data_IF_299822476724
#
_entry.id   IF_299822476724
#
_cell.length_a   1.000
_cell.length_b   1.000
_cell.length_c   1.000
_cell.angle_alpha   90.00
_cell.angle_beta   90.00
_cell.angle_gamma   90.00
#
_symmetry.space_group_name_H-M   'P 1'
#
loop_
_entity.id
_entity.type
_entity.pdbx_description
1 polymer ?
#
# COMPACT_ATOMS: atom_id res chain seq x y z
N UNK A 1 -16.75 18.94 0.82
CA UNK A 1 -15.42 18.13 1.16
C UNK A 1 -14.92 18.72 2.81
N UNK A 2 -14.21 17.91 3.45
CA UNK A 2 -14.14 18.98 4.59
C UNK A 2 -12.54 18.14 5.04
N UNK A 3 -11.39 19.10 5.41
CA UNK A 3 -9.96 18.40 5.86
C UNK A 3 -10.42 18.30 7.24
N UNK A 4 -9.97 17.45 7.72
CA UNK A 4 -9.55 17.19 9.01
C UNK A 4 -8.74 18.67 10.00
N UNK A 5 -8.92 19.07 10.90
CA UNK A 5 -8.73 19.80 11.37
C UNK A 5 -6.88 19.81 11.55
N UNK A 6 -6.54 18.97 11.92
CA UNK A 6 -4.53 18.13 11.65
C UNK A 6 -4.26 18.25 10.50
N UNK A 7 -5.04 17.79 9.27
CA UNK A 7 -4.73 18.01 7.65
C UNK A 7 -4.51 16.33 7.45
N UNK A 8 -4.57 15.50 8.44
CA UNK A 8 -4.24 14.01 7.98
C UNK A 8 -5.18 13.27 7.14
N UNK A 9 -6.37 13.53 7.34
CA UNK A 9 -7.38 13.30 6.68
C UNK A 9 -8.12 13.57 5.47
N UNK A 10 -8.58 13.39 4.66
CA UNK A 10 -9.81 14.62 4.00
C UNK A 10 -11.28 14.07 3.91
N UNK A 11 -12.14 14.21 4.07
CA UNK A 11 -13.92 13.74 3.91
C UNK A 11 -14.74 14.20 2.67
N UNK A 12 -14.81 13.75 1.94
CA UNK A 12 -15.64 13.92 0.61
C UNK A 12 -17.19 13.45 0.79
N UNK A 13 -18.32 14.23 0.42
CA UNK A 13 -19.89 13.18 0.59
C UNK A 13 -19.60 13.12 -1.06
N UNK A 14 -20.15 11.53 -1.05
CA UNK A 14 -20.60 11.34 -2.53
C UNK A 14 -22.23 10.58 -2.27
N UNK A 15 -22.92 11.12 -3.06
CA UNK A 15 -24.34 10.56 -2.24
C UNK A 15 -24.64 10.77 -0.99
N UNK A 16 -25.21 9.65 -0.54
CA UNK A 16 -25.13 9.71 1.03
C UNK A 16 -23.87 9.03 1.40
N UNK A 17 -22.74 9.06 0.95
CA UNK A 17 -21.87 8.13 1.68
C UNK A 17 -20.56 9.46 2.03
N UNK A 18 -19.90 9.10 2.58
CA UNK A 18 -18.74 9.79 3.08
C UNK A 18 -17.65 8.97 2.68
N UNK A 19 -16.61 9.54 1.72
CA UNK A 19 -15.12 8.60 1.89
C UNK A 19 -14.31 10.14 2.78
N UNK A 20 -13.23 8.50 3.05
CA UNK A 20 -12.40 9.27 4.27
C UNK A 20 -11.33 8.95 3.35
N UNK A 21 -10.62 9.35 2.72
CA UNK A 21 -8.97 9.65 2.32
C UNK A 21 -7.82 9.77 3.84
N UNK A 22 -6.95 9.36 3.34
CA UNK A 22 -5.42 9.47 3.99
C UNK A 22 -5.01 10.73 3.06
N UNK A 23 -4.43 11.79 3.76
CA UNK A 23 -3.97 12.63 2.60
C UNK A 23 -2.39 12.55 2.48
N UNK A 24 -2.03 11.73 3.22
CA UNK A 24 -0.08 11.86 3.30
C UNK A 24 -0.07 10.60 2.20
N UNK A 25 -1.01 9.28 2.12
CA UNK A 25 -0.79 8.30 1.32
C UNK A 25 -1.76 8.30 -0.08
N UNK A 26 -2.85 9.39 -0.16
CA UNK A 26 -3.16 9.37 -1.28
C UNK A 26 -4.22 8.12 -1.33
N UNK A 27 -5.19 7.77 -0.47
CA UNK A 27 -5.74 6.63 -0.73
C UNK A 27 -6.89 6.73 0.29
N UNK A 28 -8.19 6.29 -0.26
CA UNK A 28 -9.39 5.94 0.20
C UNK A 28 -9.30 4.93 0.99
N UNK A 29 -9.06 5.46 2.03
CA UNK A 29 -9.09 4.45 3.72
C UNK A 29 -10.47 3.99 4.37
N UNK A 30 -11.63 4.71 3.89
CA UNK A 30 -12.94 4.65 4.74
C UNK A 30 -13.98 4.70 3.80
N UNK A 31 -15.11 3.78 3.80
CA UNK A 31 -16.50 4.63 3.51
C UNK A 31 -17.81 4.52 4.44
N UNK A 32 -18.41 5.72 5.12
CA UNK A 32 -18.98 5.74 6.01
C UNK A 32 -20.79 6.06 5.32
N UNK A 33 -21.39 5.36 5.57
CA UNK A 33 -22.91 5.61 4.95
C UNK A 33 -23.84 6.15 5.65
N UNK A 34 -23.88 7.64 5.63
CA UNK A 34 -24.40 9.01 6.40
C UNK A 34 -26.31 8.81 5.99
N UNK A 35 -26.55 8.96 5.06
CA UNK A 35 -27.51 8.66 4.59
C UNK A 35 -28.42 7.79 3.27
N UNK A 36 -29.13 6.99 3.19
CA UNK A 36 -29.46 5.67 2.74
C UNK A 36 -30.21 6.48 0.94
N UNK A 37 -30.66 7.66 0.76
CA UNK A 37 -31.48 8.19 -0.46
C UNK A 37 -31.41 9.70 -0.21
N UNK A 38 -30.48 10.01 0.35
CA UNK A 38 -30.08 11.50 0.23
C UNK A 38 -28.52 11.83 0.12
N UNK A 39 -28.61 12.87 -0.89
CA UNK A 39 -26.84 13.64 -1.10
C UNK A 39 -26.62 14.07 0.09
N UNK A 40 -24.77 14.39 0.32
CA UNK A 40 -24.65 15.18 1.49
C UNK A 40 -24.22 16.92 0.87
N UNK A 41 -24.90 17.89 1.11
CA UNK A 41 -24.92 18.95 0.92
C UNK A 41 -23.68 19.78 1.28
N UNK A 42 -22.86 19.48 2.89
CA UNK A 42 -22.37 20.09 3.68
C UNK A 42 -21.96 19.32 4.79
N UNK A 43 -20.56 19.58 4.96
CA UNK A 43 -19.47 18.61 5.83
C UNK A 43 -19.22 19.56 6.99
N UNK A 44 -19.18 19.68 8.24
CA UNK A 44 -18.31 20.55 9.42
C UNK A 44 -17.89 20.40 10.32
N UNK A 45 -16.77 20.42 10.76
CA UNK A 45 -16.16 20.02 11.79
C UNK A 45 -16.34 20.73 12.57
N UNK A 46 -16.65 20.17 14.07
CA UNK A 46 -17.15 20.60 15.35
C UNK A 46 -16.13 20.95 16.02
N UNK A 47 -15.27 21.93 15.88
CA UNK A 47 -14.10 21.91 17.35
C UNK A 47 -14.51 21.73 18.63
N UNK A 48 -13.54 21.35 19.50
CA UNK A 48 -14.03 20.68 20.80
C UNK A 48 -13.77 21.84 21.88
N UNK A 49 -15.17 21.97 22.13
CA UNK A 49 -15.14 23.57 23.20
C UNK A 49 -14.32 23.23 24.11
N UNK A 50 -12.96 23.41 24.38
CA UNK A 50 -12.01 23.09 25.13
C UNK A 50 -12.06 23.41 26.73
N UNK A 51 -13.27 23.87 27.24
CA UNK A 51 -13.72 24.12 28.65
C UNK A 51 -12.87 22.96 29.69
N UNK A 52 -11.92 23.13 29.91
CA UNK A 52 -10.75 22.57 30.87
C UNK A 52 -11.24 21.37 31.83
N UNK A 53 -12.13 20.35 31.53
CA UNK A 53 -12.24 19.37 31.70
C UNK A 53 -10.79 18.37 32.74
N UNK A 54 -10.31 19.12 34.13
CA UNK A 54 -8.80 18.91 34.29
C UNK A 54 -9.08 17.28 35.23
N UNK A 55 -10.17 16.20 34.76
CA UNK A 55 -10.37 15.04 35.36
C UNK A 55 -10.49 13.77 34.36
N UNK A 56 -10.04 13.85 33.26
CA UNK A 56 -10.41 12.53 32.37
C UNK A 56 -9.26 11.87 31.87
N UNK A 57 -8.93 10.60 31.77
CA UNK A 57 -7.40 9.95 31.18
C UNK A 57 -8.53 9.41 29.71
N UNK A 58 -8.65 9.59 28.90
CA UNK A 58 -8.29 8.81 27.63
C UNK A 58 -9.03 8.53 26.63
N UNK A 59 -9.98 9.72 26.33
CA UNK A 59 -11.54 9.36 25.51
C UNK A 59 -11.44 10.85 24.31
N UNK A 60 -10.89 11.47 25.02
CA UNK A 60 -11.32 13.10 24.65
C UNK A 60 -10.92 13.41 23.04
N UNK A 61 -10.03 12.42 22.37
CA UNK A 61 -9.75 12.93 20.79
C UNK A 61 -10.53 12.87 19.88
N UNK A 62 -11.59 12.41 20.16
CA UNK A 62 -12.85 12.03 19.07
C UNK A 62 -13.08 13.22 18.40
N UNK A 63 -12.98 13.81 17.28
CA UNK A 63 -13.39 14.64 16.40
C UNK A 63 -14.97 14.93 15.94
N UNK A 64 -15.82 15.39 16.41
CA UNK A 64 -17.05 15.36 16.41
C UNK A 64 -17.41 16.11 14.55
N UNK A 65 -18.27 15.63 13.65
CA UNK A 65 -18.17 16.21 12.35
C UNK A 65 -19.94 15.98 12.19
N UNK A 66 -20.08 17.58 11.87
CA UNK A 66 -21.81 17.21 11.23
C UNK A 66 -21.81 17.49 9.62
N UNK A 67 -22.75 16.33 9.60
CA UNK A 67 -22.83 16.42 7.98
C UNK A 67 -24.54 16.79 7.74
N UNK A 68 -24.46 17.73 6.59
CA UNK A 68 -26.55 18.00 6.20
C UNK A 68 -26.26 17.25 4.52
N UNK A 69 -27.88 16.97 4.77
CA UNK A 69 -28.56 16.90 3.90
C UNK A 69 -29.74 17.93 3.43
N UNK A 70 -30.36 17.76 2.68
CA UNK A 70 -31.29 18.83 2.55
C UNK A 70 -32.12 18.21 3.62
N UNK A 71 -32.59 17.43 3.98
CA UNK A 71 -33.66 17.25 4.58
C UNK A 71 -33.35 16.91 6.08
N UNK A 72 -32.05 16.00 6.71
CA UNK A 72 -31.48 15.68 7.39
C UNK A 72 -30.08 16.34 7.90
N UNK A 73 -29.90 16.34 9.28
CA UNK A 73 -28.55 16.24 9.76
C UNK A 73 -28.10 15.39 10.53
N UNK A 74 -26.95 14.66 10.57
CA UNK A 74 -26.64 13.66 11.21
C UNK A 74 -25.31 13.91 11.51
N UNK A 75 -24.48 13.48 13.00
CA UNK A 75 -23.58 13.65 13.47
C UNK A 75 -22.71 12.32 14.12
N UNK A 76 -21.34 12.53 13.12
CA UNK A 76 -20.32 11.02 13.31
C UNK A 76 -19.12 11.55 14.48
N UNK A 77 -18.71 10.82 14.93
CA UNK A 77 -17.65 10.59 15.68
C UNK A 77 -15.98 10.08 14.62
N UNK A 78 -15.43 11.00 14.56
CA UNK A 78 -13.48 10.64 13.46
C UNK A 78 -13.02 10.51 14.55
N UNK A 79 -12.79 9.32 14.43
CA UNK A 79 -11.03 8.82 15.27
C UNK A 79 -10.05 8.97 14.34
N UNK A 80 -8.90 8.90 14.66
CA UNK A 80 -7.78 8.96 13.64
C UNK A 80 -7.28 7.41 14.26
N UNK A 81 -6.91 6.46 13.49
CA UNK A 81 -6.44 5.65 13.48
C UNK A 81 -5.23 5.01 13.38
N UNK A 82 -4.38 5.72 13.78
CA UNK A 82 -2.70 5.61 13.40
C UNK A 82 -2.33 4.05 13.14
N UNK A 83 -2.48 3.52 12.58
CA UNK A 83 -1.74 1.68 12.13
C UNK A 83 -0.84 2.12 12.31
N UNK A 84 0.33 1.68 13.16
CA UNK A 84 1.75 0.98 13.27
C UNK A 84 2.06 0.32 12.26
N UNK A 85 3.06 1.05 10.98
CA UNK A 85 3.51 0.24 10.31
C UNK A 85 4.61 -0.32 11.02
N UNK A 86 4.21 -1.82 11.42
CA UNK A 86 4.98 -2.45 11.45
C UNK A 86 5.68 -3.22 10.69
N UNK A 87 7.29 -2.32 10.98
CA UNK A 87 8.69 -2.99 9.54
C UNK A 87 8.64 -3.99 10.08
N UNK A 88 8.29 -5.11 8.74
CA UNK A 88 9.07 -6.17 8.22
C UNK A 88 10.84 -6.45 8.41
N UNK A 89 11.61 -6.62 9.45
CA UNK A 89 13.00 -6.61 9.53
C UNK A 89 13.17 -7.92 8.24
N UNK A 90 13.54 -7.35 7.43
CA UNK A 90 14.27 -8.57 6.20
C UNK A 90 15.74 -8.97 7.20
N UNK A 91 15.58 -9.82 7.14
CA UNK A 91 16.68 -10.91 8.02
C UNK A 91 17.72 -11.07 6.61
N UNK A 92 18.90 -10.67 6.35
CA UNK A 92 19.77 -10.61 5.47
C UNK A 92 20.87 -11.97 6.30
N UNK A 93 20.12 -12.81 5.97
CA UNK A 93 21.46 -14.11 6.69
C UNK A 93 22.89 -14.25 5.70
N UNK A 94 23.81 -13.52 6.08
CA UNK A 94 24.84 -13.97 5.34
C UNK A 94 25.64 -14.55 6.17
N UNK A 95 26.07 -15.79 5.23
CA UNK A 95 26.32 -17.16 5.68
C UNK A 95 27.79 -17.17 4.93
N UNK A 96 28.69 -16.95 5.56
CA UNK A 96 29.90 -16.60 5.06
C UNK A 96 30.69 -17.94 5.94
N UNK A 97 30.58 -18.90 4.86
CA UNK A 97 31.99 -20.14 5.58
C UNK A 97 32.66 -20.28 4.57
N UNK A 98 34.18 -19.82 4.77
CA UNK A 98 35.03 -20.60 4.17
C UNK A 98 35.03 -21.99 4.94
N UNK A 99 35.59 -23.18 3.57
CA UNK A 99 35.75 -24.50 4.60
C UNK A 99 37.65 -24.29 3.16
N UNK A 100 38.54 -24.91 4.02
CA UNK A 100 39.99 -24.82 4.00
C UNK A 100 40.08 -25.88 2.84
N UNK A 101 41.45 -26.08 2.25
CA UNK A 101 42.32 -26.62 1.40
C UNK A 101 42.29 -28.24 2.70
N UNK A 102 42.66 -29.30 2.21
CA UNK A 102 43.93 -29.78 1.57
C UNK A 102 43.69 -31.63 1.09
N UNK A 103 44.41 -31.34 -0.08
CA UNK A 103 45.21 -32.51 -0.61
C UNK A 103 45.14 -34.12 -0.29
N UNK A 104 44.78 -35.00 -1.49
CA UNK A 104 45.72 -35.99 -1.86
C UNK A 104 46.12 -36.23 -3.47
N UNK A 105 46.99 -36.53 -3.58
CA UNK A 105 47.49 -37.42 -4.92
C UNK A 105 47.02 -38.33 -5.44
N UNK A 106 46.33 -38.59 -6.61
CA UNK A 106 48.02 -39.72 -7.30
C UNK A 106 47.05 -40.36 -8.87
N UNK A 107 47.93 -40.30 -9.36
CA UNK A 107 47.84 -41.13 -10.51
C UNK A 107 46.79 -41.66 -11.99
N UNK A 108 47.14 -40.91 -12.70
CA UNK A 108 47.24 -41.82 -14.31
C UNK A 108 46.38 -42.29 -14.77
N UNK A 109 46.74 -42.08 -16.63
CA UNK A 109 46.50 -42.65 -17.70
C UNK A 109 44.84 -42.74 -18.09
N UNK A 110 44.59 -42.34 -19.46
CA UNK A 110 44.88 -42.68 -20.73
C UNK A 110 44.76 -42.09 -21.79
N UNK A 111 45.34 -41.79 -22.98
CA UNK A 111 44.85 -41.14 -24.50
C UNK A 111 43.58 -41.89 -25.20
N UNK A 112 42.93 -41.14 -25.66
CA UNK A 112 42.52 -41.56 -27.04
C UNK A 112 41.75 -40.50 -27.62
N UNK A 113 42.69 -40.05 -29.14
CA UNK A 113 41.69 -39.63 -30.26
C UNK A 113 40.59 -39.93 -31.02
N UNK A 114 39.71 -38.89 -30.90
CA UNK A 114 39.07 -39.31 -32.27
C UNK A 114 38.74 -37.95 -32.97
N UNK A 115 38.96 -37.68 -33.88
CA UNK A 115 38.35 -36.70 -35.05
C UNK A 115 36.72 -36.68 -35.52
N UNK A 116 36.54 -35.57 -35.58
CA UNK A 116 34.76 -36.69 -36.22
C UNK A 116 34.34 -34.78 -36.64
N UNK A 117 34.81 -34.32 -38.12
CA UNK A 117 34.51 -33.19 -38.92
C UNK A 117 32.70 -33.29 -39.50
N UNK A 118 32.63 -32.14 -39.17
CA UNK A 118 31.01 -31.90 -40.30
C UNK A 118 29.64 -31.20 -39.28
N UNK A 119 29.27 -30.54 -40.07
CA UNK A 119 28.54 -29.68 -40.93
C UNK A 119 27.75 -29.03 -40.71
N UNK A 120 28.04 -27.79 -41.62
CA UNK A 120 27.58 -26.82 -42.14
C UNK A 120 26.00 -27.07 -42.95
N UNK A 121 24.83 -26.06 -42.67
CA UNK A 121 24.10 -25.90 -43.69
C UNK A 121 23.38 -24.98 -43.28
N UNK A 122 23.93 -23.51 -43.78
CA UNK A 122 22.97 -22.62 -44.40
C UNK A 122 22.16 -23.05 -45.35
N UNK A 123 20.70 -22.38 -44.81
CA UNK A 123 19.58 -22.91 -45.57
C UNK A 123 18.84 -21.17 -46.12
N UNK A 124 19.20 -20.59 -46.87
CA UNK A 124 18.71 -19.84 -47.18
C UNK A 124 17.24 -19.58 -48.13
N UNK A 125 16.61 -18.70 -48.12
CA UNK A 125 16.12 -18.01 -49.45
C UNK A 125 14.22 -17.66 -49.74
N UNK A 126 13.98 -16.62 -49.29
CA UNK A 126 13.44 -15.99 -50.25
C UNK A 126 11.93 -16.28 -50.28
N UNK A 127 10.95 -15.18 -50.39
CA UNK A 127 10.21 -14.72 -50.95
C UNK A 127 8.44 -14.75 -50.87
N UNK A 128 7.82 -13.35 -51.41
CA UNK A 128 6.30 -13.85 -51.40
C UNK A 128 5.21 -12.70 -50.98
N UNK A 129 5.58 -11.38 -51.56
CA UNK A 129 4.97 -10.44 -51.72
C UNK A 129 3.73 -11.19 -52.38
N UNK A 130 2.22 -10.85 -52.26
CA UNK A 130 1.36 -10.90 -53.29
C UNK A 130 0.02 -9.78 -52.85
N UNK A 131 -0.68 -9.05 -53.46
CA UNK A 131 -1.19 -8.10 -53.30
C UNK A 131 -2.59 -7.39 -52.10
#
# INVERSE_FOLDING_TARGET
MAFTPDNTHLLAGIGGKLKVWNVRRGECVEYIRVFEDEAIHGIKFLEKNNKKRKNKKDDDDATVVAIYGLKKLSFITFKDQQQEEEGEEEDNDRDTLQHQQDVHDDDAKDKNEKEGEGKIMDGGAKGGVTR
#
